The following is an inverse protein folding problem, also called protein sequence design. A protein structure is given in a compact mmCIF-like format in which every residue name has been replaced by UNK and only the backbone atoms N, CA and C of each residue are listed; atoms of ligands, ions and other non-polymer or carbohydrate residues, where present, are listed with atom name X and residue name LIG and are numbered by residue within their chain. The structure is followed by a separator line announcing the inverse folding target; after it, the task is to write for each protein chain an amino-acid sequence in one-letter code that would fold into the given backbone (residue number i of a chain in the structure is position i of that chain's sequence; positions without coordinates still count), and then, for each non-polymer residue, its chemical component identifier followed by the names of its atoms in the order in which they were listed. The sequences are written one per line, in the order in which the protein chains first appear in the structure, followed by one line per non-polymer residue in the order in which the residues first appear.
data_IF_379683375728
#
_entry.id   IF_379683375728
#
_cell.length_a   1.000
_cell.length_b   1.000
_cell.length_c   1.000
_cell.angle_alpha   90.00
_cell.angle_beta   90.00
_cell.angle_gamma   90.00
#
_symmetry.space_group_name_H-M   'P 1'
#
loop_
_entity.id
_entity.type
_entity.pdbx_description
1 polymer ?
#
# COMPACT_ATOMS: atom_id res chain seq x y z
N UNK A 1 -4.56 13.70 3.55
CA UNK A 1 -5.21 12.85 4.76
C UNK A 1 -4.47 12.03 5.10
N UNK A 2 -4.73 11.17 6.36
CA UNK A 2 -4.31 9.23 6.38
C UNK A 2 -5.38 8.76 5.38
N UNK A 3 -4.86 7.47 5.51
CA UNK A 3 -5.84 6.57 4.41
C UNK A 3 -7.01 6.02 5.58
N UNK A 4 -7.30 5.12 4.89
CA UNK A 4 -8.96 4.26 5.83
C UNK A 4 -8.56 3.56 7.05
N UNK A 5 -7.61 3.87 6.99
CA UNK A 5 -7.36 2.58 8.09
C UNK A 5 -6.22 3.54 9.10
N UNK A 6 -5.95 4.97 8.95
CA UNK A 6 -5.39 5.80 9.73
C UNK A 6 -3.20 5.62 8.87
N UNK A 7 -2.70 6.81 10.02
CA UNK A 7 -1.39 6.62 9.30
C UNK A 7 -0.43 5.02 9.35
N UNK A 8 -0.10 5.19 8.40
CA UNK A 8 0.82 3.76 8.00
C UNK A 8 1.74 3.73 6.65
N UNK A 9 1.69 2.32 6.66
CA UNK A 9 2.06 1.78 5.00
C UNK A 9 1.28 0.94 4.36
N UNK A 10 0.33 1.21 3.55
CA UNK A 10 -0.43 0.68 2.49
C UNK A 10 0.13 -0.62 2.00
N UNK A 11 -0.28 -1.70 1.92
CA UNK A 11 0.11 -3.00 1.00
C UNK A 11 -1.65 -3.00 0.48
N UNK A 12 -1.52 -4.00 -0.38
CA UNK A 12 -2.65 -4.57 -1.51
C UNK A 12 -2.22 -5.70 -2.23
N UNK A 13 -2.92 -6.85 -2.98
CA UNK A 13 -2.42 -7.26 -4.24
C UNK A 13 -2.06 -6.60 -5.01
N UNK A 14 -0.98 -7.03 -5.71
CA UNK A 14 -0.40 -6.87 -7.24
C UNK A 14 -1.74 -6.08 -8.03
N UNK A 15 -2.38 -6.92 -8.46
CA UNK A 15 -3.82 -6.28 -9.15
C UNK A 15 -4.32 -5.57 -8.93
N UNK A 16 -4.48 -4.59 -7.45
CA UNK A 16 -4.96 -3.87 -7.06
C UNK A 16 -4.46 -2.48 -6.90
N UNK A 17 -2.73 -3.11 -6.69
CA UNK A 17 -1.46 -2.29 -6.38
C UNK A 17 -0.94 -1.30 -7.84
N UNK A 18 -1.10 -1.96 -8.98
CA UNK A 18 -1.41 -1.99 -10.31
C UNK A 18 -2.10 -0.66 -10.46
N UNK A 19 -3.98 -0.88 -10.42
CA UNK A 19 -4.45 -0.04 -10.61
C UNK A 19 -4.06 1.56 -9.73
N UNK A 20 -3.95 1.67 -8.73
CA UNK A 20 -3.97 2.51 -7.82
C UNK A 20 -2.78 3.03 -7.99
N UNK A 21 -1.44 2.48 -8.54
CA UNK A 21 0.04 3.21 -9.11
C UNK A 21 -0.22 3.76 -10.35
N UNK A 22 -0.81 3.21 -11.33
CA UNK A 22 -1.39 3.95 -12.48
C UNK A 22 -2.58 5.04 -12.64
N UNK A 23 -3.47 5.12 -11.74
CA UNK A 23 -3.96 6.26 -11.40
C UNK A 23 -3.29 7.59 -10.32
N UNK A 24 -2.71 6.70 -9.63
CA UNK A 24 -2.19 7.95 -8.68
C UNK A 24 -0.32 8.30 -9.46
N UNK A 25 0.46 7.75 -10.31
CA UNK A 25 1.00 8.06 -11.20
C UNK A 25 0.55 9.39 -11.92
N UNK A 26 -0.72 9.33 -12.38
CA UNK A 26 -1.02 10.52 -12.98
C UNK A 26 -0.14 10.90 -14.73
N UNK A 27 0.40 9.73 -15.15
CA UNK A 27 0.65 10.09 -16.44
C UNK A 27 2.66 9.97 -16.31
N UNK A 28 3.29 9.91 -15.06
CA UNK A 28 4.38 9.79 -14.38
C UNK A 28 5.03 8.48 -14.34
N UNK A 29 5.75 8.11 -13.92
CA UNK A 29 6.58 6.63 -13.78
C UNK A 29 6.49 6.32 -12.45
N UNK A 30 5.55 5.56 -12.44
CA UNK A 30 5.09 4.49 -11.34
C UNK A 30 5.60 3.16 -11.38
N UNK A 31 6.05 2.31 -10.29
CA UNK A 31 6.34 1.29 -9.93
C UNK A 31 5.55 0.11 -8.53
N UNK A 32 5.46 -0.95 -9.09
CA UNK A 32 5.09 -1.41 -7.81
C UNK A 32 5.47 -2.47 -7.62
N UNK A 33 6.13 -2.42 -5.90
CA UNK A 33 7.32 -3.50 -5.36
C UNK A 33 6.53 -4.38 -4.99
N UNK A 34 7.01 -5.54 -4.36
CA UNK A 34 6.83 -6.60 -3.61
C UNK A 34 7.02 -6.23 -2.51
N UNK A 35 6.55 -7.00 -1.09
CA UNK A 35 6.47 -6.35 0.02
C UNK A 35 6.49 -7.75 0.54
N UNK A 36 7.80 -8.64 1.03
CA UNK A 36 7.65 -9.13 2.35
C UNK A 36 7.16 -8.41 3.46
N UNK A 37 6.36 -8.89 4.35
CA UNK A 37 5.62 -7.87 5.59
C UNK A 37 5.61 -8.98 6.88
N UNK A 38 6.02 -8.50 7.95
CA UNK A 38 5.68 -8.72 9.23
C UNK A 38 4.50 -8.48 9.20
N UNK A 39 2.97 -8.78 9.84
CA UNK A 39 1.62 -8.34 9.56
C UNK A 39 1.77 -8.33 11.42
N UNK A 40 2.05 -9.45 12.28
CA UNK A 40 2.21 -9.33 13.59
C UNK A 40 1.31 -9.66 13.99
N UNK A 41 0.18 -9.18 15.56
CA UNK A 41 -0.46 -9.58 15.53
C UNK A 41 -1.25 -8.12 14.61
N UNK A 42 -2.50 -8.85 13.65
CA UNK A 42 -3.31 -8.21 12.73
C UNK A 42 -4.55 -7.93 12.98
N UNK A 43 -5.34 -6.32 13.06
CA UNK A 43 -6.73 -6.47 13.49
C UNK A 43 -7.57 -6.18 12.19
N UNK A 44 -8.26 -7.48 12.26
CA UNK A 44 -8.83 -7.32 11.09
C UNK A 44 -10.38 -6.79 11.40
N UNK A 45 -10.97 -5.19 10.49
CA UNK A 45 -12.33 -4.91 10.60
C UNK A 45 -12.92 -5.68 9.46
N UNK A 46 -14.82 -5.66 9.63
CA UNK A 46 -15.58 -6.32 9.15
C UNK A 46 -16.25 -5.49 7.87
N UNK A 47 -15.72 -6.41 6.70
CA UNK A 47 -16.48 -5.71 5.59
C UNK A 47 -15.44 -4.37 5.09
N UNK A 48 -15.93 -3.25 4.85
CA UNK A 48 -15.31 -1.95 4.23
C UNK A 48 -15.33 -0.78 5.11
N UNK A 49 -15.60 -1.63 6.33
CA UNK A 49 -15.36 -0.06 7.32
C UNK A 49 -13.87 0.53 7.80
N UNK A 50 -13.50 1.52 8.15
CA UNK A 50 -12.67 2.47 8.23
C UNK A 50 -12.46 3.00 9.64
N UNK A 51 -10.91 2.72 10.07
CA UNK A 51 -10.44 3.48 10.97
C UNK A 51 -9.59 4.33 11.15
N UNK A 52 -9.72 5.68 10.06
CA UNK A 52 -8.79 6.72 9.52
C UNK A 52 -8.16 7.62 11.02
N UNK A 53 -8.74 7.35 12.48
CA UNK A 53 -8.14 7.64 13.36
C UNK A 53 -6.57 6.67 13.96
N UNK A 54 -6.69 5.67 13.31
CA UNK A 54 -5.87 4.11 13.54
C UNK A 54 -5.79 3.76 14.69
N UNK A 55 -7.19 3.50 15.39
CA UNK A 55 -7.43 3.06 16.59
C UNK A 55 -6.29 1.73 17.20
N UNK A 56 -6.83 1.00 16.14
CA UNK A 56 -6.02 -0.41 16.69
C UNK A 56 -4.73 -0.23 17.07
N UNK A 57 -3.49 1.00 16.55
CA UNK A 57 -2.62 0.98 16.73
C UNK A 57 -2.23 1.83 18.03
N UNK A 58 -3.48 1.82 18.78
CA UNK A 58 -3.40 2.24 20.46
C UNK A 58 -4.36 0.43 20.99
N UNK A 59 -4.66 0.38 20.44
CA UNK A 59 -5.25 -1.13 21.10
C UNK A 59 -4.15 -2.17 20.92
N UNK A 60 -2.62 -1.59 20.37
CA UNK A 60 -1.52 -2.59 20.19
C UNK A 60 -1.27 -3.86 19.28
N UNK A 61 -2.42 -3.49 18.18
CA UNK A 61 -2.44 -4.28 16.71
C UNK A 61 -1.12 -3.70 16.12
N UNK A 62 -0.29 -4.40 15.30
CA UNK A 62 1.10 -3.84 14.70
C UNK A 62 0.58 -3.96 12.77
N UNK A 63 -0.70 -4.29 12.50
CA UNK A 63 -1.27 -4.17 11.02
C UNK A 63 -2.82 -4.45 11.31
N UNK A 64 -3.62 -3.37 10.31
CA UNK A 64 -4.88 -3.81 10.45
C UNK A 64 -5.09 -3.62 8.57
N UNK A 65 -6.52 -5.22 8.59
CA UNK A 65 -6.65 -5.34 7.47
C UNK A 65 -8.44 -5.14 7.45
N UNK A 66 -8.72 -4.54 6.18
CA UNK A 66 -10.37 -4.76 5.63
C UNK A 66 -10.18 -4.52 4.29
N UNK A 67 -11.45 -4.54 3.84
CA UNK A 67 -11.68 -4.36 2.50
C UNK A 67 -11.94 -2.85 1.93
N UNK A 68 -11.18 -2.66 0.72
CA UNK A 68 -11.09 -1.46 0.51
C UNK A 68 -12.71 -1.51 -1.03
N UNK A 69 -13.80 -0.73 -0.81
CA UNK A 69 -15.00 -0.94 -1.53
C UNK A 69 -14.10 -0.07 -3.50
N UNK A 70 -14.70 -0.42 -4.11
CA UNK A 70 -14.43 -0.09 -5.76
C UNK A 70 -14.08 1.43 -5.44
N UNK A 71 -12.74 1.70 -5.92
CA UNK A 71 -12.75 3.15 -6.28
C UNK A 71 -13.11 3.66 -6.86
N UNK A 72 -13.96 4.52 -7.18
CA UNK A 72 -14.61 5.32 -8.27
C UNK A 72 -13.18 5.57 -9.63
N UNK A 73 -13.95 5.36 -10.71
CA UNK A 73 -13.02 5.83 -11.49
C UNK A 73 -11.41 5.18 -11.67
N UNK A 74 -11.34 3.97 -10.38
CA UNK A 74 -9.81 3.47 -10.51
C UNK A 74 -9.70 2.00 -10.37
N UNK A 75 -10.32 1.68 -9.59
CA UNK A 75 -10.54 0.10 -9.48
C UNK A 75 -11.80 -0.76 -9.77
N UNK A 76 -11.57 -1.32 -10.43
CA UNK A 76 -13.17 -2.45 -11.29
C UNK A 76 -14.26 -2.74 -10.32
N UNK A 77 -13.08 -3.20 -8.84
CA UNK A 77 -13.72 -4.25 -8.05
C UNK A 77 -13.29 -3.64 -6.59
N UNK A 78 -14.03 -4.32 -5.34
CA UNK A 78 -13.35 -3.95 -3.69
C UNK A 78 -12.06 -4.87 -3.92
N UNK A 79 -11.09 -4.75 -3.05
CA UNK A 79 -9.63 -5.32 -2.94
C UNK A 79 -9.51 -5.19 -1.25
N UNK A 80 -8.84 -6.31 -0.80
CA UNK A 80 -8.06 -6.19 0.24
C UNK A 80 -6.88 -5.36 0.67
N UNK A 81 -7.33 -4.76 1.40
CA UNK A 81 -6.64 -3.53 1.71
C UNK A 81 -5.81 -3.64 3.04
N UNK A 82 -4.54 -3.39 3.29
CA UNK A 82 -3.23 -3.50 5.04
C UNK A 82 -2.78 -2.14 5.37
N UNK A 83 -2.91 -1.73 6.43
CA UNK A 83 -2.28 -0.54 6.77
C UNK A 83 -1.25 -1.58 8.00
N UNK A 84 0.17 -1.68 8.00
CA UNK A 84 1.29 -1.49 8.68
C UNK A 84 2.19 -0.31 9.47
N UNK A 85 1.89 -0.61 10.90
CA UNK A 85 2.63 0.27 11.93
C UNK A 85 4.14 1.01 11.71
N UNK A 86 4.76 -0.28 11.42
CA UNK A 86 6.18 -0.01 11.20
C UNK A 86 6.70 -0.73 10.20
N UNK A 87 7.59 0.40 9.76
CA UNK A 87 8.51 0.17 8.40
C UNK A 87 9.63 -0.80 8.66
N UNK A 88 9.82 -1.20 9.30
CA UNK A 88 11.29 -1.97 10.23
C UNK A 88 10.04 -3.46 9.69
N UNK A 89 9.13 -3.68 9.53
CA UNK A 89 7.98 -4.65 8.87
C UNK A 89 7.91 -4.88 8.08
N UNK A 90 8.41 -3.87 7.10
CA UNK A 90 8.11 -3.96 5.52
C UNK A 90 9.83 -4.09 4.53
N UNK A 91 9.55 -5.54 4.17
CA UNK A 91 11.01 -5.26 3.07
C UNK A 91 10.71 -5.66 1.97
N UNK A 92 11.08 -4.87 0.73
CA UNK A 92 10.88 -5.34 -0.53
C UNK A 92 12.19 -6.38 -0.93
N UNK A 93 11.11 -7.30 -1.70
CA UNK A 93 12.25 -8.09 -2.07
C UNK A 93 12.09 -8.10 -3.55
N UNK A 94 11.38 -7.24 -3.96
CA UNK A 94 11.17 -7.29 -5.86
C UNK A 94 10.48 -6.25 -5.97
N UNK A 95 10.83 -6.13 -7.81
CA UNK A 95 9.68 -5.06 -8.31
C UNK A 95 8.63 -5.71 -9.03
N UNK A 96 7.41 -5.62 -9.23
CA UNK A 96 6.88 -6.64 -10.41
C UNK A 96 6.74 -6.13 -11.60
N UNK A 97 6.27 -4.44 -11.44
CA UNK A 97 6.16 -3.67 -12.68
C UNK A 97 6.57 -2.27 -12.28
N UNK A 98 6.88 -1.74 -13.37
CA UNK A 98 6.84 -0.48 -13.54
C UNK A 98 6.49 0.21 -15.13
N UNK A 99 5.92 1.56 -14.97
CA UNK A 99 5.00 2.19 -16.01
C UNK A 99 5.97 2.80 -17.49
N UNK A 100 7.73 2.56 -17.28
CA UNK A 100 8.57 2.61 -18.09
C UNK A 100 9.65 1.67 -18.19
N UNK A 101 10.18 1.65 -19.19
CA UNK A 101 11.57 0.63 -19.04
C UNK A 101 12.34 0.90 -18.11
N UNK A 102 12.41 0.27 -17.06
CA UNK A 102 13.76 0.35 -15.70
C UNK A 102 14.92 -0.17 -16.78
N UNK A 103 15.86 0.59 -16.83
CA UNK A 103 17.14 0.26 -17.39
C UNK A 103 17.93 -0.62 -15.96
N UNK A 104 18.44 -1.90 -16.46
CA UNK A 104 19.09 -2.59 -15.00
C UNK A 104 20.16 -1.56 -13.99
N UNK A 105 20.29 -0.57 -15.04
CA UNK A 105 21.30 0.18 -13.99
C UNK A 105 20.90 1.71 -13.24
N UNK A 106 20.00 1.64 -13.41
CA UNK A 106 19.05 3.14 -12.87
C UNK A 106 18.50 3.12 -11.46
N UNK A 107 18.26 1.50 -10.86
CA UNK A 107 18.10 1.32 -9.80
C UNK A 107 18.66 1.48 -8.45
N UNK A 108 20.55 1.57 -8.94
CA UNK A 108 21.12 2.11 -7.77
C UNK A 108 20.93 3.89 -6.79
N UNK A 109 20.30 4.60 -7.86
CA UNK A 109 20.13 6.04 -7.45
C UNK A 109 18.86 6.75 -7.28
N UNK A 110 17.65 6.08 -6.87
CA UNK A 110 16.84 6.60 -6.61
C UNK A 110 16.53 6.54 -4.91
N UNK A 111 17.11 8.00 -4.48
CA UNK A 111 16.85 8.45 -3.31
C UNK A 111 15.12 8.10 -3.15
N UNK A 112 15.25 7.08 -2.02
CA UNK A 112 13.82 6.47 -1.77
C UNK A 112 12.74 7.19 -1.93
N UNK A 113 12.31 7.41 -2.74
CA UNK A 113 11.18 7.77 -3.09
C UNK A 113 10.03 6.54 -3.01
N UNK A 114 10.05 6.63 -1.71
CA UNK A 114 8.58 5.08 -1.21
C UNK A 114 7.50 5.71 -2.09
N UNK A 115 7.16 5.44 -2.62
CA UNK A 115 5.17 5.82 -2.97
C UNK A 115 4.74 5.42 -1.68
N UNK A 116 4.95 5.64 -0.44
CA UNK A 116 3.78 5.49 0.58
C UNK A 116 2.83 6.03 -0.35
N UNK A 117 1.56 5.32 -0.47
CA UNK A 117 0.42 5.89 -0.54
C UNK A 117 0.07 6.96 0.32
N UNK A 118 0.54 8.49 0.42
CA UNK A 118 0.31 9.01 0.97
C UNK A 118 -0.87 9.94 0.53
N UNK A 119 -2.28 9.85 1.35
CA UNK A 119 -3.55 10.88 0.99
C UNK A 119 -2.42 12.37 1.13
#
# INVERSE_FOLDING_TARGET
MEGRLGPGIYLTTHKAARWVAEHRGNGEIWCVFEIEVDLGHEKVLDGEQDDERGTWRDEGFQSCRTTHPTWHNVTPEPFPEWCVCNPANCKIVGMVQSGHIVRPGLVQNFEKKLTIVRR
#
